data_IF_468076567917
#
_entry.id   IF_468076567917
#
_cell.length_a   1.000
_cell.length_b   1.000
_cell.length_c   1.000
_cell.angle_alpha   90.00
_cell.angle_beta   90.00
_cell.angle_gamma   90.00
#
_symmetry.space_group_name_H-M   'P 1'
#
loop_
_entity.id
_entity.type
_entity.pdbx_description
1 polymer ?
#
# COMPACT_ATOMS: atom_id res chain seq x y z
N UNK A 1 -3.91 37.49 12.19
CA UNK A 1 -3.30 36.70 10.60
C UNK A 1 -3.55 34.80 11.05
N UNK A 2 -4.82 34.53 10.75
CA UNK A 2 -4.77 32.88 11.00
C UNK A 2 -4.35 32.22 9.95
N UNK A 3 -3.08 31.03 10.41
CA UNK A 3 -2.57 30.36 9.64
C UNK A 3 -3.10 30.06 8.24
N UNK A 4 -2.43 30.14 7.17
CA UNK A 4 -2.80 29.74 5.83
C UNK A 4 -3.32 27.87 6.06
N UNK A 5 -2.55 27.09 7.24
CA UNK A 5 -2.70 25.99 7.16
C UNK A 5 -4.10 25.33 7.79
N UNK A 6 -4.96 25.90 8.83
CA UNK A 6 -5.95 25.63 9.34
C UNK A 6 -7.36 25.95 8.25
N UNK A 7 -7.11 25.25 7.30
CA UNK A 7 -8.17 24.57 6.24
C UNK A 7 -8.66 23.24 6.66
N UNK A 8 -9.49 22.62 6.74
CA UNK A 8 -9.83 21.36 6.84
C UNK A 8 -9.14 20.27 5.26
N UNK A 9 -8.22 19.67 5.80
CA UNK A 9 -7.63 18.57 4.58
C UNK A 9 -8.46 18.24 3.66
N UNK A 10 -7.96 18.40 2.44
CA UNK A 10 -8.84 18.05 1.19
C UNK A 10 -9.92 16.85 0.91
N UNK A 11 -9.44 15.71 1.86
CA UNK A 11 -10.53 14.50 1.74
C UNK A 11 -11.51 14.89 2.50
N UNK A 12 -11.42 16.09 4.18
CA UNK A 12 -12.16 15.74 4.71
C UNK A 12 -13.52 17.25 3.69
N UNK A 13 -13.10 17.80 3.30
CA UNK A 13 -13.75 18.31 2.24
C UNK A 13 -14.90 17.75 0.97
N UNK A 14 -13.98 17.07 0.71
CA UNK A 14 -14.52 16.25 -0.56
C UNK A 14 -15.66 14.96 0.28
N UNK A 15 -15.43 14.02 1.73
CA UNK A 15 -16.01 13.50 1.82
C UNK A 15 -17.29 14.04 2.76
N UNK A 16 -16.98 15.45 2.92
CA UNK A 16 -18.51 15.92 3.42
C UNK A 16 -19.46 16.53 2.01
N UNK A 17 -19.12 16.83 0.95
CA UNK A 17 -19.38 17.10 -0.04
C UNK A 17 -20.42 15.67 -0.65
N UNK A 18 -19.25 14.73 -0.94
CA UNK A 18 -20.28 13.33 -1.48
C UNK A 18 -21.02 13.06 -0.51
N UNK A 19 -21.23 13.15 0.65
CA UNK A 19 -22.31 12.47 1.73
C UNK A 19 -23.47 13.35 1.95
N UNK A 20 -23.62 14.12 0.94
CA UNK A 20 -24.90 15.45 1.00
C UNK A 20 -25.08 15.15 -0.53
N UNK A 21 -24.71 14.75 -1.66
CA UNK A 21 -25.36 14.53 -2.88
C UNK A 21 -24.39 13.12 -3.49
N UNK A 22 -25.78 12.58 -3.37
CA UNK A 22 -25.40 11.19 -4.09
C UNK A 22 -25.61 11.41 -5.75
N UNK A 23 -26.19 12.20 -6.45
CA UNK A 23 -25.37 12.31 -7.85
C UNK A 23 -23.89 12.74 -8.22
N UNK A 24 -23.29 13.57 -6.79
CA UNK A 24 -22.26 14.19 -7.54
C UNK A 24 -21.05 12.81 -6.87
N UNK A 25 -21.38 12.05 -6.37
CA UNK A 25 -20.84 10.55 -5.62
C UNK A 25 -21.19 9.75 -7.22
N UNK A 26 -22.17 9.76 -7.37
CA UNK A 26 -22.12 8.54 -9.02
C UNK A 26 -21.20 9.27 -10.01
N UNK A 27 -21.45 10.47 -10.58
CA UNK A 27 -20.45 10.91 -11.48
C UNK A 27 -19.36 11.20 -11.11
N UNK A 28 -18.87 11.11 -9.52
CA UNK A 28 -17.30 10.87 -9.52
C UNK A 28 -16.52 9.42 -9.58
N UNK A 29 -17.49 8.77 -9.40
CA UNK A 29 -17.14 7.05 -9.51
C UNK A 29 -17.21 6.48 -11.32
N UNK A 30 -17.95 6.96 -11.76
CA UNK A 30 -17.92 7.63 -13.12
C UNK A 30 -17.17 7.76 -14.05
N UNK A 31 -16.62 8.75 -13.71
CA UNK A 31 -15.18 9.71 -14.03
C UNK A 31 -13.81 8.38 -13.64
N UNK A 32 -13.96 8.04 -12.85
CA UNK A 32 -12.79 6.93 -12.03
C UNK A 32 -13.10 5.78 -12.89
N UNK A 33 -14.46 5.37 -13.20
CA UNK A 33 -14.05 4.25 -13.85
C UNK A 33 -13.76 4.48 -15.71
N UNK A 34 -13.96 5.47 -16.19
CA UNK A 34 -13.35 6.32 -17.60
C UNK A 34 -12.25 6.16 -17.42
N UNK A 35 -11.74 7.04 -16.25
CA UNK A 35 -10.53 7.21 -16.14
C UNK A 35 -9.16 6.59 -15.98
N UNK A 36 -9.52 5.51 -14.99
CA UNK A 36 -8.50 3.94 -14.82
C UNK A 36 -9.37 2.80 -16.01
N UNK A 37 -10.20 2.69 -16.63
CA UNK A 37 -10.67 2.02 -17.54
C UNK A 37 -10.19 1.57 -18.68
N UNK A 38 -10.33 0.82 -19.67
CA UNK A 38 -9.73 0.58 -21.21
C UNK A 38 -9.74 2.12 -21.71
N UNK A 39 -11.50 3.07 -21.45
CA UNK A 39 -11.22 3.90 -22.26
C UNK A 39 -9.93 5.25 -21.62
N UNK A 40 -9.72 4.96 -20.74
CA UNK A 40 -8.84 5.54 -20.41
C UNK A 40 -6.96 5.84 -20.47
N UNK A 41 -6.92 4.88 -21.11
CA UNK A 41 -5.67 4.24 -21.57
C UNK A 41 -5.14 4.39 -22.45
N UNK A 42 -6.36 4.45 -23.23
CA UNK A 42 -6.11 4.42 -24.84
C UNK A 42 -6.75 5.88 -25.30
N UNK A 43 -7.29 6.94 -23.91
CA UNK A 43 -7.44 8.46 -24.74
C UNK A 43 -6.48 9.00 -24.45
N UNK A 44 -7.09 10.31 -25.89
CA UNK A 44 -5.92 11.33 -26.55
C UNK A 44 -5.03 12.04 -25.09
N UNK A 45 -4.20 12.58 -24.91
CA UNK A 45 -3.53 13.43 -23.83
C UNK A 45 -3.76 14.31 -24.18
N UNK A 46 -4.39 15.33 -23.38
CA UNK A 46 -4.43 17.10 -23.60
C UNK A 46 -3.67 17.43 -22.33
N UNK A 47 -3.45 18.66 -22.66
CA UNK A 47 -2.60 19.76 -21.45
C UNK A 47 -3.38 20.16 -20.66
N UNK A 48 -3.16 19.76 -19.77
CA UNK A 48 -3.49 19.81 -18.07
C UNK A 48 -3.48 21.74 -17.44
N UNK A 49 -4.95 22.09 -17.26
CA UNK A 49 -4.72 23.72 -17.15
C UNK A 49 -4.26 23.83 -16.24
N UNK A 50 -3.79 25.27 -16.62
CA UNK A 50 -2.79 25.61 -14.98
C UNK A 50 -3.32 26.10 -14.31
N UNK A 51 -4.49 26.49 -13.56
CA UNK A 51 -5.20 26.80 -12.41
C UNK A 51 -5.62 25.46 -12.03
N UNK A 52 -6.10 24.12 -12.62
CA UNK A 52 -6.18 22.63 -11.87
C UNK A 52 -4.85 21.98 -11.37
N UNK A 53 -3.68 22.25 -12.35
CA UNK A 53 -2.47 22.09 -11.72
C UNK A 53 -1.72 22.94 -10.29
N UNK A 54 -2.39 24.27 -10.51
CA UNK A 54 -2.04 24.73 -9.04
C UNK A 54 -2.69 24.37 -7.62
N UNK A 55 -4.17 23.69 -7.98
CA UNK A 55 -5.16 23.47 -7.33
C UNK A 55 -4.47 22.05 -6.72
N UNK A 56 -4.35 21.21 -7.62
CA UNK A 56 -4.31 19.88 -7.27
C UNK A 56 -3.14 18.94 -7.17
N UNK A 57 -1.87 20.78 -6.74
CA UNK A 57 -0.31 20.31 -6.55
C UNK A 57 0.33 18.97 -8.03
N UNK A 58 -0.61 18.82 -9.05
CA UNK A 58 -0.11 17.70 -10.23
C UNK A 58 0.81 18.31 -10.80
N UNK A 59 2.50 17.98 -11.01
CA UNK A 59 3.32 18.79 -12.21
C UNK A 59 3.10 18.49 -13.44
N UNK A 60 2.20 17.33 -13.51
CA UNK A 60 2.40 17.10 -14.97
C UNK A 60 1.18 17.65 -16.26
N UNK A 61 2.36 18.39 -17.24
CA UNK A 61 1.36 19.14 -18.59
C UNK A 61 0.72 18.38 -19.23
N UNK A 62 0.48 17.11 -19.08
CA UNK A 62 -0.97 16.63 -20.14
C UNK A 62 -0.37 15.20 -19.81
N UNK A 63 -1.99 14.80 -19.66
CA UNK A 63 -2.78 13.68 -18.67
C UNK A 63 -3.94 13.20 -20.26
N UNK A 64 -4.22 12.05 -19.46
CA UNK A 64 -5.15 11.56 -20.53
C UNK A 64 -6.68 12.52 -20.30
N UNK A 65 -7.05 12.62 -21.03
CA UNK A 65 -8.54 13.34 -21.15
C UNK A 65 -9.79 13.05 -20.58
N UNK A 66 -9.73 12.00 -20.10
CA UNK A 66 -10.86 11.48 -18.66
C UNK A 66 -10.14 11.68 -17.63
N UNK A 67 -8.69 11.63 -17.07
CA UNK A 67 -7.84 11.71 -16.12
C UNK A 67 -8.27 13.45 -15.73
N UNK A 68 -7.91 14.31 -16.78
CA UNK A 68 -7.99 15.55 -16.48
C UNK A 68 -9.78 16.06 -16.25
N UNK A 69 -10.49 15.37 -16.37
CA UNK A 69 -11.64 15.54 -16.25
C UNK A 69 -12.20 15.11 -15.21
N UNK A 70 -11.56 14.05 -14.49
CA UNK A 70 -11.61 13.29 -12.88
C UNK A 70 -10.91 14.32 -11.91
N UNK A 71 -9.67 14.34 -12.32
CA UNK A 71 -9.31 15.85 -11.27
C UNK A 71 -10.06 17.01 -11.24
N UNK A 72 -10.39 17.89 -12.55
CA UNK A 72 -11.35 19.03 -12.55
C UNK A 72 -12.61 18.80 -11.84
N UNK A 73 -13.31 17.56 -11.14
CA UNK A 73 -14.44 17.45 -11.06
C UNK A 73 -13.86 17.41 -9.57
N UNK A 74 -12.79 16.42 -9.15
CA UNK A 74 -12.82 16.72 -8.09
C UNK A 74 -12.22 17.60 -7.29
N UNK A 75 -11.40 18.52 -7.44
CA UNK A 75 -11.29 19.97 -7.49
C UNK A 75 -12.72 20.79 -7.30
N UNK A 76 -13.50 20.68 -7.98
CA UNK A 76 -14.89 21.28 -7.80
C UNK A 76 -15.43 21.41 -6.57
N UNK A 77 -15.49 20.10 -6.12
CA UNK A 77 -16.06 19.14 -5.30
C UNK A 77 -15.46 19.02 -3.96
N UNK A 78 -14.19 19.27 -3.74
CA UNK A 78 -13.27 19.68 -2.92
C UNK A 78 -13.71 21.65 -2.69
N UNK A 79 -13.65 22.24 -3.44
CA UNK A 79 -13.95 23.56 -3.07
C UNK A 79 -15.73 24.08 -2.49
N UNK A 80 -16.61 23.25 -2.82
CA UNK A 80 -17.53 23.03 -2.46
C UNK A 80 -17.74 22.45 -1.44
N UNK A 81 -17.41 21.67 -1.02
CA UNK A 81 -17.01 20.87 0.67
C UNK A 81 -16.39 21.94 1.71
N UNK A 82 -15.03 22.58 1.23
CA UNK A 82 -14.68 23.47 1.97
C UNK A 82 -15.69 24.47 1.93
N UNK A 83 -16.25 24.78 1.07
CA UNK A 83 -17.71 26.08 1.01
C UNK A 83 -18.81 25.80 2.33
N UNK A 84 -19.09 24.20 2.68
CA UNK A 84 -20.23 23.70 3.27
C UNK A 84 -19.47 23.64 4.89
N UNK A 85 -18.30 23.42 4.69
CA UNK A 85 -17.37 23.33 6.02
C UNK A 85 -16.91 24.59 6.70
N UNK A 86 -16.82 25.55 5.74
CA UNK A 86 -16.87 26.98 6.55
C UNK A 86 -18.04 27.43 7.17
N UNK A 87 -19.14 27.37 6.26
CA UNK A 87 -20.51 27.58 6.83
C UNK A 87 -21.26 27.10 7.97
N UNK A 88 -20.46 25.61 8.21
CA UNK A 88 -20.67 24.76 9.24
C UNK A 88 -20.16 25.89 10.65
N UNK A 89 -18.90 25.75 10.74
CA UNK A 89 -17.92 26.37 11.78
C UNK A 89 -18.51 27.53 13.00
N UNK A 90 -19.37 28.00 12.49
CA UNK A 90 -20.11 29.36 13.32
C UNK A 90 -21.55 28.34 13.96
N UNK A 91 -22.28 27.41 13.95
CA UNK A 91 -22.97 26.46 14.26
C UNK A 91 -22.30 25.91 15.31
N UNK A 92 -21.35 25.12 15.14
CA UNK A 92 -20.36 24.54 15.81
C UNK A 92 -19.95 25.41 17.16
N UNK A 93 -19.38 26.37 16.71
CA UNK A 93 -18.70 27.24 17.49
C UNK A 93 -19.84 27.47 18.92
N UNK A 94 -21.32 28.14 18.15
CA UNK A 94 -22.20 28.11 19.09
C UNK A 94 -22.50 26.98 19.81
N UNK A 95 -22.85 25.83 19.46
CA UNK A 95 -23.03 24.61 20.01
C UNK A 95 -21.91 24.27 20.82
N UNK A 96 -20.83 24.21 20.93
CA UNK A 96 -19.58 24.01 21.86
C UNK A 96 -19.89 24.89 23.17
N UNK A 97 -19.79 26.44 22.56
CA UNK A 97 -19.92 27.50 24.02
C UNK A 97 -20.99 27.46 24.93
N UNK A 98 -22.20 27.10 24.31
CA UNK A 98 -23.45 25.71 25.22
C UNK A 98 -23.64 24.91 25.75
N UNK A 99 -22.62 24.00 25.36
CA UNK A 99 -22.01 22.93 25.98
C UNK A 99 -20.86 22.69 26.63
N UNK A 100 -19.87 23.67 26.76
CA UNK A 100 -19.22 23.94 28.27
C UNK A 100 -19.70 23.86 29.01
N UNK A 101 -19.44 22.74 30.35
CA UNK A 101 -19.80 22.66 31.30
C UNK A 101 -19.41 23.91 32.52
N UNK A 102 -20.63 24.60 32.86
CA UNK A 102 -20.12 25.87 34.21
C UNK A 102 -19.36 24.91 34.80
N UNK A 103 -18.03 25.16 34.91
CA UNK A 103 -17.52 24.46 36.09
C UNK A 103 -17.42 25.68 36.91
N UNK A 104 -18.26 25.39 37.62
CA UNK A 104 -19.13 26.15 39.30
C UNK A 104 -17.75 26.71 39.77
N UNK A 105 -17.56 28.50 39.57
CA UNK A 105 -16.89 28.62 41.51
C UNK A 105 -17.65 28.07 42.58
N UNK A 106 -17.18 27.71 43.26
CA UNK A 106 -17.38 27.36 45.12
C UNK A 106 -16.75 27.28 45.61
N UNK A 107 -16.62 28.17 46.66
CA UNK A 107 -15.64 27.97 47.54
C UNK A 107 -15.27 26.94 48.82
N UNK A 108 -14.58 26.78 49.56
CA UNK A 108 -14.03 26.16 50.49
C UNK A 108 -14.94 26.09 51.39
N UNK A 109 -15.86 25.47 52.41
CA UNK A 109 -15.68 25.57 53.62
C UNK A 109 -16.50 23.99 54.42
N UNK A 110 -15.51 23.66 55.01
CA UNK A 110 -15.22 22.76 56.46
C UNK A 110 -16.53 21.69 56.25
N UNK A 111 -15.62 20.56 57.24
CA UNK A 111 -15.84 19.41 58.25
C UNK A 111 -16.67 18.54 58.35
N UNK A 112 -16.95 17.26 58.34
CA UNK A 112 -17.31 16.43 59.15
C UNK A 112 -18.07 14.95 59.13
N UNK A 113 -17.47 13.92 59.32
CA UNK A 113 -17.24 12.63 59.45
C UNK A 113 -18.02 11.49 58.73
N UNK A 114 -17.39 10.23 58.61
CA UNK A 114 -17.45 8.87 57.99
C UNK A 114 -18.83 8.30 58.18
N UNK A 115 -19.57 7.57 57.40
CA UNK A 115 -20.38 6.93 57.41
C UNK A 115 -20.36 5.55 56.52
N UNK A 116 -20.13 4.30 56.75
CA UNK A 116 -20.11 2.89 56.48
C UNK A 116 -20.91 2.98 55.27
N UNK A 117 -21.27 1.72 54.24
CA UNK A 117 -22.37 2.22 53.14
C UNK A 117 -23.55 0.89 53.32
N UNK A 118 -24.65 1.29 52.94
CA UNK A 118 -25.48 0.42 52.62
C UNK A 118 -26.04 0.02 51.15
N UNK A 119 -26.61 -0.86 50.79
CA UNK A 119 -26.60 -1.52 49.73
C UNK A 119 -28.30 -1.90 49.07
N UNK A 120 -28.84 -0.92 48.43
CA UNK A 120 -29.59 -1.36 47.57
C UNK A 120 -30.16 -0.36 46.57
N UNK A 121 -30.13 -1.82 45.41
CA UNK A 121 -31.17 -1.68 44.41
C UNK A 121 -31.53 -0.31 43.90
N UNK A 122 -31.50 -0.51 41.91
CA UNK A 122 -31.98 0.33 40.93
C UNK A 122 -31.72 -0.56 39.76
N UNK A 123 -32.33 -1.87 39.33
CA UNK A 123 -32.55 -2.18 37.90
C UNK A 123 -33.18 -0.92 36.99
N UNK A 124 -32.11 -0.64 35.93
CA UNK A 124 -32.55 0.41 34.96
C UNK A 124 -32.16 -0.41 33.86
N UNK A 125 -33.93 -0.68 33.53
CA UNK A 125 -33.64 -1.44 31.69
C UNK A 125 -32.77 -0.04 30.91
N UNK A 126 -31.67 -0.95 29.90
CA UNK A 126 -31.27 -0.12 29.08
C UNK A 126 -32.10 -0.48 27.83
N UNK A 127 -32.67 0.57 27.54
CA UNK A 127 -33.47 0.56 25.71
C UNK A 127 -32.28 0.40 24.51
N UNK A 128 -32.85 -0.68 23.89
CA UNK A 128 -31.39 -0.78 22.29
C UNK A 128 -31.82 0.99 22.01
N UNK A 129 -30.62 1.69 22.18
CA UNK A 129 -30.20 2.65 20.51
C UNK A 129 -30.13 1.76 19.56
N UNK A 130 -30.69 2.21 18.28
CA UNK A 130 -30.78 1.97 17.06
C UNK A 130 -29.03 2.81 16.51
N UNK A 131 -28.01 2.31 16.32
CA UNK A 131 -26.95 2.50 15.40
C UNK A 131 -27.65 2.44 14.01
N UNK A 132 -27.58 3.52 13.87
CA UNK A 132 -27.57 3.94 12.65
C UNK A 132 -25.76 3.92 11.91
N UNK A 133 -25.92 2.13 10.98
CA UNK A 133 -24.67 1.90 9.96
C UNK A 133 -24.30 3.08 9.06
N UNK A 134 -23.32 3.38 9.09
CA UNK A 134 -22.84 4.29 7.36
C UNK A 134 -22.26 3.05 6.87
N UNK A 135 -22.32 2.36 5.97
CA UNK A 135 -21.70 1.52 5.07
C UNK A 135 -20.27 2.38 4.26
N UNK A 136 -19.49 1.54 5.21
CA UNK A 136 -17.97 1.83 4.69
C UNK A 136 -17.21 0.67 3.70
N UNK A 137 -17.47 0.54 2.37
CA UNK A 137 -17.09 -0.90 1.96
C UNK A 137 -15.10 -0.53 1.93
N UNK A 138 -14.69 -1.73 2.21
CA UNK A 138 -13.46 -2.09 2.83
C UNK A 138 -12.74 -2.39 1.46
N UNK A 139 -11.95 -2.36 0.42
CA UNK A 139 -11.64 -2.64 -0.66
C UNK A 139 -10.47 -3.38 0.51
N UNK A 140 -9.98 -4.41 0.21
CA UNK A 140 -9.19 -4.68 0.95
C UNK A 140 -7.80 -5.65 0.02
N UNK A 141 -7.26 -4.52 -1.28
CA UNK A 141 -6.06 -4.87 -1.79
C UNK A 141 -4.81 -4.90 -1.06
N UNK A 142 -4.32 -6.53 -1.14
CA UNK A 142 -3.29 -6.88 -0.38
C UNK A 142 -1.98 -7.09 -1.57
N UNK A 143 -0.50 -6.45 -1.70
CA UNK A 143 0.09 -6.54 -2.81
C UNK A 143 0.57 -7.86 -3.47
N UNK A 144 0.41 -7.77 -4.50
CA UNK A 144 1.77 -6.82 -5.35
C UNK A 144 3.20 -7.57 -5.36
N UNK A 145 2.85 -9.20 -6.38
CA UNK A 145 3.85 -9.78 -6.70
C UNK A 145 4.23 -8.90 -8.19
N UNK A 146 5.67 -8.93 -8.36
CA UNK A 146 6.09 -8.11 -9.79
C UNK A 146 5.96 -9.17 -10.73
N UNK A 147 4.97 -9.32 -11.59
CA UNK A 147 5.14 -10.05 -12.73
C UNK A 147 5.47 -9.34 -13.75
N UNK A 148 6.88 -8.77 -14.44
CA UNK A 148 7.58 -8.74 -15.45
C UNK A 148 7.25 -9.85 -16.16
N UNK A 149 6.06 -9.48 -17.13
CA UNK A 149 5.93 -9.84 -18.38
C UNK A 149 6.88 -9.46 -19.97
N UNK A 150 7.75 -10.08 -19.33
CA UNK A 150 8.91 -10.03 -20.86
C UNK A 150 8.72 -11.43 -21.88
N UNK A 151 8.43 -11.20 -22.72
CA UNK A 151 8.51 -11.70 -24.33
C UNK A 151 8.23 -13.70 -24.02
N UNK A 152 7.93 -13.87 -25.39
CA UNK A 152 7.54 -13.38 -26.85
C UNK A 152 7.42 -15.03 -27.28
N UNK A 153 6.24 -15.40 -27.93
CA UNK A 153 5.96 -16.31 -28.84
C UNK A 153 7.13 -16.83 -29.87
N UNK A 154 7.48 -17.93 -30.23
CA UNK A 154 8.00 -17.96 -31.13
C UNK A 154 7.45 -18.89 -31.81
N UNK A 155 7.26 -18.50 -33.26
CA UNK A 155 6.84 -19.68 -34.50
C UNK A 155 7.81 -19.76 -35.69
N UNK A 156 8.01 -21.02 -35.67
CA UNK A 156 9.26 -20.74 -36.96
C UNK A 156 8.50 -20.73 -38.51
N UNK A 157 9.08 -20.17 -39.44
CA UNK A 157 9.08 -20.15 -40.64
C UNK A 157 10.02 -20.48 -41.73
N UNK A 158 10.83 -21.16 -42.05
CA UNK A 158 11.83 -21.82 -42.97
C UNK A 158 11.57 -20.70 -44.24
N UNK A 159 12.75 -20.17 -44.87
CA UNK A 159 12.63 -19.89 -46.12
C UNK A 159 14.26 -19.42 -46.30
N UNK A 160 14.67 -20.94 -46.65
CA UNK A 160 16.54 -19.96 -47.88
C UNK A 160 16.62 -18.82 -48.78
N UNK A 161 17.70 -18.44 -48.83
CA UNK A 161 18.31 -17.92 -49.63
C UNK A 161 19.42 -17.41 -49.83
N UNK A 162 20.69 -18.14 -50.47
CA UNK A 162 21.94 -18.39 -50.01
C UNK A 162 22.64 -17.06 -51.05
N UNK A 163 23.70 -16.89 -50.53
CA UNK A 163 25.31 -16.39 -51.04
C UNK A 163 25.51 -14.64 -50.87
N UNK A 164 26.86 -14.99 -50.53
CA UNK A 164 28.27 -14.01 -50.95
C UNK A 164 28.67 -12.81 -49.63
N UNK A 165 29.86 -12.65 -49.26
CA UNK A 165 30.20 -11.82 -48.66
C UNK A 165 30.89 -10.68 -49.07
N UNK A 166 31.09 -9.99 -48.39
CA UNK A 166 32.50 -8.39 -48.09
C UNK A 166 31.54 -7.37 -48.74
N UNK A 167 31.58 -6.17 -47.78
CA UNK A 167 31.90 -4.67 -47.98
C UNK A 167 31.82 -4.20 -46.62
N UNK A 168 33.24 -4.09 -46.42
CA UNK A 168 33.23 -2.66 -45.02
C UNK A 168 32.74 -1.10 -45.54
N UNK A 169 32.01 -0.94 -44.65
CA UNK A 169 31.98 0.83 -44.38
C UNK A 169 31.59 0.77 -42.85
N UNK A 170 32.52 1.95 -43.14
CA UNK A 170 33.13 2.84 -41.63
C UNK A 170 31.71 3.73 -41.53
N UNK A 171 31.44 4.35 -40.36
CA UNK A 171 30.58 5.89 -40.24
C UNK A 171 31.64 6.09 -39.43
N UNK A 172 32.78 7.04 -38.88
CA UNK A 172 32.82 8.86 -39.16
C UNK A 172 31.73 9.16 -38.09
N UNK A 173 32.28 9.50 -36.64
CA UNK A 173 32.78 10.52 -36.43
C UNK A 173 32.82 11.42 -35.11
N UNK A 174 32.69 10.99 -34.17
CA UNK A 174 33.64 12.05 -33.13
C UNK A 174 32.77 13.12 -32.57
N UNK A 175 32.71 12.48 -31.30
CA UNK A 175 33.11 13.87 -30.31
C UNK A 175 32.49 13.33 -28.84
N UNK A 176 33.06 13.85 -27.84
CA UNK A 176 34.62 13.75 -27.53
C UNK A 176 34.22 13.62 -25.50
N UNK A 177 35.11 12.25 -25.36
CA UNK A 177 35.60 11.97 -24.04
C UNK A 177 37.25 11.39 -24.54
N UNK A 178 37.93 12.10 -23.94
CA UNK A 178 39.70 12.12 -23.72
C UNK A 178 39.94 10.33 -23.75
N UNK A 179 41.15 10.08 -24.67
CA UNK A 179 41.54 8.13 -25.07
C UNK A 179 41.35 7.59 -24.10
N UNK A 180 41.85 7.79 -22.77
CA UNK A 180 42.26 7.01 -21.57
C UNK A 180 40.51 7.18 -20.65
N UNK A 181 39.45 7.49 -21.19
CA UNK A 181 38.15 7.17 -20.62
C UNK A 181 38.06 5.85 -19.54
N UNK A 182 38.63 5.88 -19.20
CA UNK A 182 39.24 4.87 -18.17
C UNK A 182 37.81 5.48 -16.57
N UNK A 183 37.21 4.99 -16.49
CA UNK A 183 36.47 5.03 -15.48
C UNK A 183 36.82 4.00 -14.95
N UNK A 184 38.23 4.83 -13.90
CA UNK A 184 38.96 3.65 -12.94
C UNK A 184 37.93 3.38 -12.04
N UNK A 185 38.48 1.56 -11.88
CA UNK A 185 37.78 0.47 -11.18
C UNK A 185 36.39 0.29 -11.88
N UNK A 186 36.26 -0.93 -12.25
CA UNK A 186 35.19 -1.67 -12.85
C UNK A 186 34.85 -1.98 -11.82
N UNK A 187 33.63 -2.13 -11.15
CA UNK A 187 32.97 -2.78 -9.85
C UNK A 187 32.77 -4.03 -10.31
N UNK A 188 33.78 -4.69 -9.39
CA UNK A 188 33.71 -6.16 -9.77
C UNK A 188 32.55 -7.10 -9.50
N UNK A 189 32.04 -7.98 -11.01
CA UNK A 189 31.24 -8.29 -10.84
C UNK A 189 30.85 -8.98 -9.91
N UNK A 190 29.42 -9.28 -9.39
CA UNK A 190 29.17 -10.50 -8.41
C UNK A 190 29.11 -11.34 -9.06
N UNK A 191 30.56 -12.15 -8.02
CA UNK A 191 30.80 -13.59 -8.34
C UNK A 191 30.08 -14.74 -7.50
N UNK A 192 29.28 -14.43 -6.60
CA UNK A 192 28.88 -15.49 -5.98
C UNK A 192 27.86 -16.09 -6.28
N UNK A 193 27.53 -17.26 -6.20
CA UNK A 193 26.64 -18.07 -6.66
C UNK A 193 25.39 -17.90 -5.93
N UNK A 194 24.46 -17.97 -6.52
CA UNK A 194 22.59 -17.97 -4.78
C UNK A 194 23.08 -19.80 -4.69
N UNK A 195 22.71 -19.77 -3.37
CA UNK A 195 22.83 -21.44 -2.74
C UNK A 195 21.89 -21.65 -3.16
N UNK A 196 21.42 -23.16 -3.38
CA UNK A 196 20.90 -23.67 -3.44
C UNK A 196 19.44 -23.76 -2.25
N UNK A 197 18.32 -23.68 -2.95
CA UNK A 197 17.02 -23.45 -2.15
C UNK A 197 16.80 -24.99 -0.94
N UNK A 198 16.72 -24.64 0.15
CA UNK A 198 16.31 -25.92 0.82
C UNK A 198 15.11 -25.83 1.43
N UNK A 199 14.40 -26.73 0.45
CA UNK A 199 12.66 -26.51 0.94
C UNK A 199 12.63 -27.20 2.57
N UNK A 200 11.04 -26.35 2.53
CA UNK A 200 10.88 -25.97 4.04
C UNK A 200 9.96 -27.03 4.79
N UNK A 201 10.20 -27.92 5.54
CA UNK A 201 9.98 -28.95 6.25
C UNK A 201 8.12 -28.38 6.39
N UNK A 202 7.20 -29.25 6.47
CA UNK A 202 6.04 -29.50 7.02
C UNK A 202 5.98 -28.38 8.82
N UNK A 203 6.72 -28.44 9.65
CA UNK A 203 6.54 -27.62 10.93
C UNK A 203 7.07 -26.06 10.57
N UNK A 204 8.42 -26.07 9.75
CA UNK A 204 8.88 -24.61 9.36
C UNK A 204 7.46 -23.80 8.82
N UNK A 205 6.70 -24.48 7.24
CA UNK A 205 5.51 -23.88 7.41
C UNK A 205 4.30 -23.79 8.17
N UNK A 206 3.72 -24.30 8.79
CA UNK A 206 2.80 -24.79 9.60
C UNK A 206 3.07 -22.75 10.54
N UNK A 207 4.81 -22.97 10.79
CA UNK A 207 5.16 -21.85 11.68
C UNK A 207 4.54 -20.12 11.12
N UNK A 208 5.26 -20.78 9.73
CA UNK A 208 4.97 -19.56 9.10
C UNK A 208 3.77 -18.90 8.88
N UNK A 209 2.50 -20.38 8.59
CA UNK A 209 1.11 -19.19 8.10
C UNK A 209 0.82 -19.25 9.37
N UNK A 210 1.30 -19.51 11.04
CA UNK A 210 0.68 -18.93 12.24
C UNK A 210 1.18 -17.91 12.23
N UNK A 211 2.47 -17.54 11.78
CA UNK A 211 3.09 -16.06 11.96
C UNK A 211 2.40 -15.09 11.37
N UNK A 212 1.90 -15.61 10.25
CA UNK A 212 1.15 -14.68 9.30
C UNK A 212 -0.50 -13.91 10.03
N UNK A 213 -1.22 -15.42 10.45
CA UNK A 213 -2.07 -15.53 10.92
C UNK A 213 -2.10 -14.02 12.06
N UNK A 214 -1.24 -14.81 13.01
CA UNK A 214 -0.44 -13.56 14.41
C UNK A 214 -0.33 -11.84 13.64
N UNK A 215 0.31 -12.13 13.02
CA UNK A 215 0.52 -10.49 12.14
C UNK A 215 0.03 -9.82 12.00
N UNK A 216 -1.35 -10.58 11.10
CA UNK A 216 -2.77 -10.47 10.68
C UNK A 216 -3.91 -9.81 11.51
N UNK A 217 -3.24 -10.55 12.65
CA UNK A 217 -3.99 -10.10 13.86
C UNK A 217 -3.89 -8.83 14.69
N UNK A 218 -2.48 -8.48 14.76
CA UNK A 218 -2.07 -7.74 15.24
C UNK A 218 -2.00 -6.54 14.56
N UNK A 219 -2.41 -6.59 12.85
CA UNK A 219 -2.03 -4.98 12.53
C UNK A 219 -3.87 -5.11 12.78
N UNK A 220 -4.84 -5.68 12.81
CA UNK A 220 -6.53 -5.63 12.76
C UNK A 220 -6.52 -5.19 13.96
N UNK A 221 -6.45 -5.91 14.85
CA UNK A 221 -6.74 -5.56 16.32
C UNK A 221 -5.85 -3.80 16.56
N UNK A 222 -5.19 -3.55 15.91
CA UNK A 222 -4.89 -2.06 15.96
C UNK A 222 -5.46 -1.02 15.16
N UNK A 223 -5.83 -1.40 14.36
CA UNK A 223 -7.53 -0.72 13.50
C UNK A 223 -8.52 -0.32 14.29
N UNK A 224 -8.92 -1.76 14.96
CA UNK A 224 -10.53 -1.46 15.71
C UNK A 224 -10.34 -1.12 17.37
N UNK A 225 -10.78 0.18 17.23
CA UNK A 225 -11.45 0.84 18.52
C UNK A 225 -12.13 -0.15 19.39
N UNK A 226 -11.60 -0.43 20.50
CA UNK A 226 -12.30 -1.04 21.84
C UNK A 226 -12.10 -2.79 22.44
N UNK A 227 -10.66 -3.24 21.77
CA UNK A 227 -9.86 -4.21 22.05
C UNK A 227 -11.06 -5.57 21.74
N UNK A 228 -10.49 -5.68 20.38
CA UNK A 228 -11.18 -7.22 19.90
C UNK A 228 -10.39 -8.08 20.48
N UNK A 229 -11.42 -9.20 20.55
CA UNK A 229 -10.86 -10.53 21.07
C UNK A 229 -10.58 -11.71 19.78
N UNK A 230 -9.26 -12.18 20.17
CA UNK A 230 -9.20 -13.27 18.57
C UNK A 230 -10.32 -14.14 19.00
N UNK A 231 -10.47 -14.52 17.62
CA UNK A 231 -11.64 -16.21 17.83
C UNK A 231 -10.25 -16.52 17.99
N UNK A 232 -10.54 -18.45 18.42
CA UNK A 232 -9.85 -19.40 18.29
C UNK A 232 -9.86 -19.83 16.45
N UNK A 233 -9.28 -19.67 15.61
CA UNK A 233 -9.52 -20.45 14.62
C UNK A 233 -8.37 -21.17 13.53
N UNK A 234 -8.81 -22.34 13.31
CA UNK A 234 -7.91 -23.19 12.70
C UNK A 234 -7.42 -23.37 11.32
N UNK A 235 -6.31 -23.45 10.96
CA UNK A 235 -5.92 -23.48 9.73
C UNK A 235 -6.40 -24.83 8.72
N UNK A 236 -8.06 -24.81 8.16
CA UNK A 236 -8.24 -25.84 7.84
C UNK A 236 -7.53 -26.53 6.15
N UNK A 237 -7.14 -25.22 5.19
CA UNK A 237 -6.72 -25.65 4.05
C UNK A 237 -5.89 -24.15 3.12
N UNK A 238 -4.55 -24.95 2.70
CA UNK A 238 -4.09 -23.41 1.80
C UNK A 238 -4.40 -23.15 0.75
N UNK A 239 -4.68 -22.49 0.22
CA UNK A 239 -5.15 -21.85 -1.23
C UNK A 239 -4.14 -21.44 -2.23
N UNK A 240 -4.48 -21.97 -3.70
CA UNK A 240 -3.72 -21.52 -4.28
C UNK A 240 -3.72 -19.67 -4.70
N UNK A 241 -3.19 -19.07 -5.28
CA UNK A 241 -3.45 -17.34 -5.53
C UNK A 241 -4.75 -17.57 -6.55
N UNK A 242 -4.67 -18.31 -7.33
CA UNK A 242 -5.85 -18.33 -8.35
C UNK A 242 -7.26 -18.42 -7.83
N UNK A 243 -7.13 -19.70 -6.92
CA UNK A 243 -8.52 -20.16 -5.97
C UNK A 243 -9.11 -19.46 -4.95
N UNK A 244 -7.89 -18.57 -4.21
CA UNK A 244 -8.20 -17.81 -3.02
C UNK A 244 -9.29 -16.39 -2.92
N UNK A 245 -9.39 -16.20 -4.15
CA UNK A 245 -10.81 -14.79 -4.04
C UNK A 245 -11.84 -15.90 -3.89
N UNK A 246 -11.74 -17.15 -4.75
CA UNK A 246 -13.45 -17.81 -4.48
C UNK A 246 -13.32 -17.99 -2.94
N UNK A 247 -13.08 -19.13 -2.86
CA UNK A 247 -12.90 -19.50 -1.45
C UNK A 247 -13.27 -18.69 -0.47
N UNK A 248 -12.34 -17.39 -0.32
CA UNK A 248 -12.94 -16.27 0.28
C UNK A 248 -14.27 -16.03 0.30
N UNK A 249 -14.86 -15.60 -0.61
CA UNK A 249 -16.15 -15.24 -0.84
C UNK A 249 -17.21 -16.78 -0.30
N UNK A 250 -16.69 -17.67 -0.51
CA UNK A 250 -17.29 -18.84 0.32
C UNK A 250 -17.82 -19.21 1.59
N UNK A 251 -16.30 -18.76 2.22
CA UNK A 251 -16.29 -18.39 3.87
C UNK A 251 -16.62 -17.43 4.33
N UNK A 252 -17.19 -16.04 3.43
CA UNK A 252 -17.65 -14.91 4.18
C UNK A 252 -19.16 -15.37 3.87
N UNK A 253 -19.46 -15.56 2.50
CA UNK A 253 -21.09 -16.03 2.28
C UNK A 253 -21.55 -16.82 3.53
N UNK A 254 -20.42 -17.77 3.57
CA UNK A 254 -20.94 -19.54 4.94
C UNK A 254 -21.15 -18.47 6.08
N UNK A 255 -20.87 -17.01 6.45
CA UNK A 255 -20.72 -16.50 7.55
C UNK A 255 -21.91 -15.47 7.05
N UNK A 256 -22.88 -15.22 6.15
CA UNK A 256 -24.05 -14.35 5.91
C UNK A 256 -23.73 -12.85 5.65
N UNK A 257 -22.04 -13.39 5.40
CA UNK A 257 -21.89 -11.80 4.58
C UNK A 257 -21.89 -11.68 3.10
N UNK A 258 -22.60 -10.42 2.49
CA UNK A 258 -23.01 -10.49 0.85
C UNK A 258 -21.37 -9.85 0.47
N UNK A 259 -20.57 -11.07 -0.13
CA UNK A 259 -19.44 -11.04 -0.81
C UNK A 259 -19.51 -11.14 -1.96
N UNK A 260 -18.56 -10.66 -3.15
CA UNK A 260 -18.23 -11.22 -4.44
C UNK A 260 -17.12 -10.86 -5.17
N UNK A 261 -17.00 -11.43 -6.14
CA UNK A 261 -15.16 -11.88 -6.48
C UNK A 261 -15.37 -10.17 -7.80
N UNK A 262 -14.01 -9.46 -7.57
CA UNK A 262 -14.50 -8.20 -8.54
C UNK A 262 -13.34 -8.75 -9.81
N UNK A 263 -13.39 -7.79 -11.15
CA UNK A 263 -12.17 -8.24 -11.97
C UNK A 263 -10.48 -7.71 -11.32
N UNK A 264 -10.06 -8.76 -11.49
CA UNK A 264 -8.41 -9.01 -11.26
C UNK A 264 -7.98 -9.77 -9.85
N UNK A 265 -9.10 -10.56 -9.67
CA UNK A 265 -8.89 -11.33 -8.26
C UNK A 265 -9.44 -10.23 -6.89
N UNK A 266 -9.81 -9.20 -6.81
CA UNK A 266 -10.37 -8.64 -6.30
C UNK A 266 -11.53 -9.51 -5.06
N UNK A 267 -11.81 -8.71 -4.42
CA UNK A 267 -12.64 -9.59 -3.02
C UNK A 267 -13.56 -7.86 -2.66
N UNK A 268 -15.10 -7.99 -2.88
CA UNK A 268 -16.00 -6.80 -2.25
C UNK A 268 -17.08 -7.50 -1.61
N UNK A 269 -17.01 -6.75 -0.18
CA UNK A 269 -18.14 -7.14 0.74
C UNK A 269 -19.21 -5.96 1.31
N UNK A 270 -19.95 -5.78 1.41
CA UNK A 270 -20.94 -4.81 2.12
C UNK A 270 -21.37 -5.24 3.48
N UNK A 271 -20.97 -4.31 4.63
CA UNK A 271 -20.77 -4.24 5.16
C UNK A 271 -20.54 -5.20 6.61
N UNK A 272 -19.11 -5.82 5.97
CA UNK A 272 -18.75 -7.27 6.82
C UNK A 272 -17.97 -7.13 8.14
N UNK A 273 -18.84 -8.32 8.90
CA UNK A 273 -18.04 -8.15 9.92
C UNK A 273 -16.51 -8.39 10.36
N UNK A 274 -15.66 -7.31 10.25
CA UNK A 274 -13.99 -7.34 10.71
C UNK A 274 -13.61 -8.61 11.21
N UNK A 275 -14.43 -9.15 12.31
CA UNK A 275 -13.61 -11.09 13.22
C UNK A 275 -14.24 -11.95 11.76
N UNK A 276 -15.13 -11.32 11.56
CA UNK A 276 -15.34 -13.00 10.10
C UNK A 276 -14.52 -12.96 9.09
N UNK A 277 -13.95 -11.16 8.78
CA UNK A 277 -12.60 -11.77 7.69
C UNK A 277 -11.42 -11.59 7.68
N UNK A 278 -11.14 -11.22 8.92
CA UNK A 278 -10.13 -11.73 9.68
C UNK A 278 -9.97 -13.81 9.61
N UNK A 279 -11.40 -14.04 10.48
CA UNK A 279 -11.57 -15.33 10.23
C UNK A 279 -11.43 -16.19 9.18
N UNK A 280 -11.99 -16.19 7.91
CA UNK A 280 -11.98 -16.42 6.45
C UNK A 280 -10.49 -16.50 6.47
N UNK A 281 -9.54 -15.66 6.27
CA UNK A 281 -8.58 -15.73 6.19
C UNK A 281 -7.37 -16.97 6.92
N UNK A 282 -7.90 -16.50 7.69
CA UNK A 282 -7.11 -16.95 9.00
C UNK A 282 -7.04 -18.82 8.55
N UNK A 283 -8.48 -19.31 8.37
CA UNK A 283 -8.73 -20.73 7.93
C UNK A 283 -8.16 -21.14 6.55
N UNK A 284 -8.21 -20.43 5.51
CA UNK A 284 -8.44 -20.45 4.06
C UNK A 284 -6.93 -19.98 3.88
N UNK A 285 -5.64 -19.73 4.55
CA UNK A 285 -4.07 -18.77 3.88
C UNK A 285 -3.96 -18.86 2.17
N UNK A 286 -3.69 -18.17 1.96
CA UNK A 286 -3.22 -18.10 0.42
C UNK A 286 -1.66 -18.71 0.76
N UNK A 287 -1.30 -19.53 0.29
CA UNK A 287 0.19 -20.09 -0.49
C UNK A 287 1.16 -19.27 -0.15
N UNK A 288 2.07 -19.59 0.66
CA UNK A 288 3.55 -18.62 1.59
C UNK A 288 4.36 -19.15 0.67
N UNK A 289 5.36 -17.82 0.53
CA UNK A 289 6.46 -18.57 0.03
C UNK A 289 7.52 -19.21 1.07
N UNK A 290 8.17 -19.96 1.05
CA UNK A 290 9.05 -21.13 2.12
C UNK A 290 9.97 -20.41 2.48
N UNK A 291 9.96 -20.29 3.74
CA UNK A 291 11.37 -19.60 4.46
C UNK A 291 12.39 -19.84 4.03
N UNK A 292 13.20 -19.15 3.83
CA UNK A 292 14.35 -18.73 3.52
C UNK A 292 15.61 -19.41 4.98
N UNK A 293 16.17 -19.67 4.43
CA UNK A 293 17.40 -20.74 5.46
C UNK A 293 18.43 -19.54 5.66
N UNK A 294 19.24 -19.64 6.41
CA UNK A 294 20.48 -18.50 6.79
C UNK A 294 21.13 -18.22 5.42
N UNK A 295 21.79 -19.32 5.02
CA UNK A 295 22.90 -19.47 3.78
C UNK A 295 21.96 -18.31 2.62
N UNK A 296 21.01 -18.86 2.10
CA UNK A 296 19.90 -17.87 1.16
C UNK A 296 19.46 -16.14 2.04
N UNK A 297 19.90 -16.41 3.28
CA UNK A 297 19.32 -15.28 3.36
C UNK A 297 20.21 -14.12 3.61
N UNK A 298 21.84 -14.95 3.69
CA UNK A 298 23.19 -14.37 3.92
C UNK A 298 23.56 -13.47 2.23
N UNK A 299 23.04 -14.34 1.38
CA UNK A 299 23.50 -14.37 -0.52
C UNK A 299 22.86 -12.65 -1.03
N UNK A 300 21.88 -12.47 -0.01
CA UNK A 300 21.41 -10.81 -0.75
C UNK A 300 22.67 -9.82 -0.02
N UNK A 301 22.87 -10.07 1.50
CA UNK A 301 23.90 -9.34 2.19
C UNK A 301 25.24 -9.41 1.07
N UNK A 302 25.68 -10.38 1.41
CA UNK A 302 26.94 -10.38 0.35
C UNK A 302 27.04 -9.75 -0.62
N UNK A 303 25.81 -10.08 -1.54
CA UNK A 303 25.37 -9.02 -2.77
C UNK A 303 25.54 -7.38 -2.56
N UNK A 304 24.77 -7.10 -1.55
CA UNK A 304 24.06 -5.77 -1.07
C UNK A 304 26.18 -4.80 -1.25
N UNK A 305 26.92 -5.91 0.07
CA UNK A 305 28.07 -5.29 0.67
C UNK A 305 28.83 -5.87 -0.43
N UNK A 306 29.11 -6.90 -1.37
CA UNK A 306 30.23 -6.57 -2.25
C UNK A 306 29.94 -6.36 -3.56
N UNK A 307 28.78 -5.52 -4.44
CA UNK A 307 28.55 -5.35 -5.01
C UNK A 307 27.46 -3.83 -4.89
N UNK A 308 26.18 -3.80 -4.32
CA UNK A 308 25.23 -2.92 -4.93
C UNK A 308 25.75 -1.15 -4.00
N UNK A 309 26.26 -1.35 -3.16
CA UNK A 309 27.15 -0.68 -2.38
C UNK A 309 28.18 0.66 -2.81
N UNK A 310 29.65 -0.89 -3.43
CA UNK A 310 29.99 -0.42 -4.61
C UNK A 310 29.80 0.54 -5.57
N UNK A 311 28.37 -0.17 -6.46
CA UNK A 311 28.00 0.47 -7.74
C UNK A 311 27.24 1.86 -7.32
N UNK A 312 26.76 1.94 -5.95
CA UNK A 312 26.45 3.01 -5.91
C UNK A 312 27.59 4.37 -5.64
N UNK A 313 28.21 3.64 -5.05
CA UNK A 313 29.53 4.84 -4.93
C UNK A 313 30.29 5.35 -6.06
N UNK A 314 30.14 3.78 -7.34
CA UNK A 314 30.89 4.47 -8.57
C UNK A 314 30.33 5.34 -9.50
N UNK A 315 28.31 5.27 -9.19
CA UNK A 315 27.70 5.92 -10.40
C UNK A 315 27.48 7.69 -9.28
N UNK A 316 28.44 7.71 -8.71
CA UNK A 316 28.69 9.31 -7.42
C UNK A 316 27.07 9.48 -6.72
N UNK A 317 26.21 8.61 -6.15
CA UNK A 317 25.15 8.53 -5.04
C UNK A 317 25.42 7.66 -3.77
N UNK A 318 26.72 7.63 -3.33
CA UNK A 318 26.80 6.62 -2.09
C UNK A 318 26.26 6.51 -1.02
N UNK A 319 25.64 5.57 -0.62
CA UNK A 319 24.74 5.35 0.51
C UNK A 319 25.63 5.66 1.53
N UNK A 320 25.02 6.30 2.84
CA UNK A 320 25.71 6.95 3.81
C UNK A 320 24.96 6.82 5.01
N UNK A 321 24.19 5.82 4.48
CA UNK A 321 23.77 5.15 6.32
C UNK A 321 24.12 3.78 7.04
N UNK A 322 24.58 3.76 7.92
CA UNK A 322 25.12 1.89 8.44
C UNK A 322 24.33 0.95 8.35
N UNK A 323 25.45 0.10 7.66
CA UNK A 323 25.42 -1.18 7.13
C UNK A 323 24.86 -2.09 8.65
N UNK A 324 24.44 -3.29 8.22
CA UNK A 324 23.71 -4.16 9.29
C UNK A 324 24.79 -4.65 8.99
N UNK A 325 25.21 -5.82 10.38
CA UNK A 325 26.04 -6.99 10.36
C UNK A 325 25.47 -7.97 9.50
N UNK A 326 26.32 -9.03 9.00
CA UNK A 326 25.31 -10.11 8.35
C UNK A 326 24.00 -10.98 9.41
N UNK A 327 24.35 -11.23 10.61
CA UNK A 327 23.95 -11.75 11.99
C UNK A 327 22.38 -10.87 11.69
N UNK A 328 22.68 -9.30 11.98
CA UNK A 328 21.34 -9.01 11.90
C UNK A 328 20.62 -8.18 11.14
N UNK A 329 21.15 -8.55 9.77
CA UNK A 329 20.56 -8.68 8.46
C UNK A 329 19.75 -9.84 8.75
N UNK A 330 20.20 -11.22 8.48
CA UNK A 330 19.43 -12.10 9.06
C UNK A 330 18.15 -12.00 9.76
N UNK A 331 18.73 -11.89 10.85
CA UNK A 331 17.71 -11.18 12.33
C UNK A 331 16.21 -10.46 11.91
N UNK A 332 16.90 -9.20 10.94
CA UNK A 332 15.89 -8.84 10.38
C UNK A 332 15.14 -8.84 9.42
N UNK A 333 15.45 -9.48 8.25
CA UNK A 333 14.68 -10.01 7.48
C UNK A 333 13.89 -11.65 7.86
N UNK A 334 13.86 -12.08 8.82
CA UNK A 334 13.37 -13.48 9.68
C UNK A 334 12.18 -12.75 10.52
N UNK A 335 12.18 -11.27 10.84
CA UNK A 335 11.26 -10.21 11.23
C UNK A 335 10.09 -9.88 10.64
N UNK A 336 10.26 -10.39 9.08
CA UNK A 336 9.63 -9.61 8.24
C UNK A 336 10.14 -7.90 7.85
N UNK A 337 11.31 -7.57 8.76
CA UNK A 337 11.39 -6.19 8.00
C UNK A 337 12.96 -6.16 7.17
N UNK A 338 12.89 -6.42 6.01
CA UNK A 338 13.90 -6.56 4.96
C UNK A 338 14.62 -5.41 4.80
N UNK A 339 16.44 -4.97 5.40
CA UNK A 339 17.06 -3.97 5.18
C UNK A 339 17.30 -4.02 3.52
N UNK A 340 17.00 -2.63 3.37
CA UNK A 340 17.42 -2.40 1.88
C UNK A 340 18.59 -0.97 1.94
N UNK A 341 19.61 -0.51 1.26
CA UNK A 341 20.31 0.42 0.82
C UNK A 341 19.66 1.40 0.00
N UNK A 342 18.75 2.15 0.49
CA UNK A 342 18.23 3.48 -0.15
C UNK A 342 19.42 5.02 -0.50
N UNK A 343 20.03 5.10 -1.60
CA UNK A 343 20.82 6.36 -1.82
C UNK A 343 19.97 7.66 -1.64
N UNK A 344 20.44 8.60 -1.37
CA UNK A 344 19.88 9.52 -1.12
C UNK A 344 19.19 10.36 -2.56
N UNK A 345 19.69 9.77 -3.66
CA UNK A 345 19.24 9.83 -5.16
C UNK A 345 18.82 8.92 -5.55
N UNK A 346 17.89 7.98 -5.71
CA UNK A 346 17.58 6.86 -6.42
C UNK A 346 16.78 7.55 -7.86
N UNK A 347 17.88 7.38 -8.77
CA UNK A 347 16.84 7.54 -10.44
C UNK A 347 17.15 6.34 -11.11
N UNK A 348 15.82 6.41 -12.32
CA UNK A 348 15.92 5.18 -13.02
C UNK A 348 17.44 4.12 -13.86
N UNK A 349 18.04 5.15 -14.16
CA UNK A 349 19.48 5.23 -15.27
C UNK A 349 20.61 4.81 -13.92
N UNK A 350 20.53 5.00 -12.31
CA UNK A 350 20.95 4.52 -11.36
C UNK A 350 20.37 2.94 -10.93
N UNK A 351 18.96 2.63 -10.67
CA UNK A 351 18.34 1.69 -11.02
C UNK A 351 18.68 0.61 -11.82
N UNK A 352 18.96 0.98 -13.04
CA UNK A 352 19.55 0.02 -14.21
C UNK A 352 20.94 -0.07 -14.21
N UNK A 353 22.06 0.24 -13.49
CA UNK A 353 23.24 0.10 -13.51
C UNK A 353 23.77 -0.59 -12.39
N UNK A 354 22.65 -0.31 -11.03
CA UNK A 354 23.06 -0.92 -10.20
C UNK A 354 21.84 -1.87 -9.44
N UNK A 355 21.52 -2.55 -10.42
CA UNK A 355 20.20 -3.82 -9.48
C UNK A 355 20.20 -3.76 -8.57
N UNK A 356 18.76 -3.73 -7.75
CA UNK A 356 18.77 -4.14 -5.88
C UNK A 356 19.22 -5.26 -5.83
N UNK A 357 18.49 -6.56 -6.90
CA UNK A 357 18.37 -7.63 -6.92
C UNK A 357 19.36 -8.08 -7.01
N UNK A 358 19.91 -9.37 -6.11
CA UNK A 358 21.41 -10.25 -6.70
C UNK A 358 20.78 -11.32 -8.00
N UNK A 359 21.44 -11.68 -8.71
CA UNK A 359 20.60 -12.71 -9.75
C UNK A 359 20.53 -14.16 -9.16
N UNK A 360 19.56 -14.79 -9.54
CA UNK A 360 18.48 -16.25 -9.30
C UNK A 360 17.75 -15.52 -8.14
N UNK A 361 17.66 -14.78 -7.77
CA UNK A 361 16.58 -14.07 -6.73
C UNK A 361 14.75 -13.90 -7.46
N UNK A 362 14.42 -14.23 -8.33
CA UNK A 362 13.28 -12.95 -9.52
C UNK A 362 12.25 -14.64 -10.12
#
# INVERSE_FOLDING_TARGET
MTDPLDGPAPDAALARRLRDDREAARRLEELRRTAYGRDGSTAPLVEVPADLRARTGYDEAELSAPLVALLAEEARLVEEGQALLAAERPARAATEAATAPEAALAPEAAAGTPRAPDPTTRRRLLRPAALAGAPAGILLVIGLGVASTAGAFDDPTAASSTTAPGATSTPRGQAMGTPDGRRVSPIPAFTATAPPHTPASEEEMAEAYRREADSSWELFSSLVDGGAVRPDVTLERVVSEEDFPDQQVECLRSEGIEASVIGGGGITYDDGDPIAIWSCQARFPMEQPEPLDDAELAYPHDYIVSFLLPCYAVEGEPYTGPVPSREDFIAEARASYPWSPIPDRMTGALSSRCPSQPPGMG
#
